data_IF_525455009508
#
_entry.id   IF_525455009508
#
_cell.length_a   1.000
_cell.length_b   1.000
_cell.length_c   1.000
_cell.angle_alpha   90.00
_cell.angle_beta   90.00
_cell.angle_gamma   90.00
#
_symmetry.space_group_name_H-M   'P 1'
#
loop_
_entity.id
_entity.type
_entity.pdbx_description
1 polymer ?
#
# COMPACT_ATOMS: atom_id res chain seq x y z
N UNK A 1 -28.85 29.58 -4.77
CA UNK A 1 -27.50 29.34 -4.17
C UNK A 1 -26.82 28.17 -4.31
N UNK A 2 -25.92 28.45 -5.31
CA UNK A 2 -24.47 27.38 -5.94
C UNK A 2 -24.20 27.09 -3.86
N UNK A 3 -24.16 26.08 -3.84
CA UNK A 3 -23.78 25.45 -2.80
C UNK A 3 -22.13 25.24 -3.29
N UNK A 4 -21.03 26.14 -2.43
CA UNK A 4 -19.85 25.98 -2.79
C UNK A 4 -19.58 24.49 -2.53
N UNK A 5 -18.79 24.04 -3.57
CA UNK A 5 -18.44 22.45 -3.23
C UNK A 5 -17.10 22.62 -2.87
N UNK A 6 -16.89 22.16 -1.53
CA UNK A 6 -15.49 21.86 -0.95
C UNK A 6 -14.86 20.75 -1.36
N UNK A 7 -13.23 21.56 -1.96
CA UNK A 7 -12.83 21.08 -2.80
C UNK A 7 -10.89 20.71 -1.55
N UNK A 8 -10.86 19.72 -1.90
CA UNK A 8 -9.50 19.14 -1.46
C UNK A 8 -8.43 18.65 -2.65
N UNK A 9 -7.24 19.40 -2.23
CA UNK A 9 -5.94 19.16 -2.78
C UNK A 9 -5.03 18.19 -2.42
N UNK A 10 -5.26 17.00 -3.21
CA UNK A 10 -4.43 15.86 -2.66
C UNK A 10 -3.54 15.67 -3.45
N UNK A 11 -2.61 16.06 -2.30
CA UNK A 11 -0.59 15.90 -2.43
C UNK A 11 -0.18 14.41 -2.05
N UNK A 12 0.77 13.91 -2.98
CA UNK A 12 0.61 12.53 -3.09
C UNK A 12 2.19 12.49 -3.34
N UNK A 13 2.54 11.47 -2.49
CA UNK A 13 4.15 10.93 -3.00
C UNK A 13 3.94 9.23 -4.21
N UNK A 14 4.15 9.76 -5.42
CA UNK A 14 3.72 8.58 -6.30
C UNK A 14 5.48 8.17 -7.05
N UNK A 15 5.58 6.78 -7.35
CA UNK A 15 6.52 6.24 -7.09
C UNK A 15 5.98 4.85 -8.14
N UNK A 16 6.09 5.86 -9.72
CA UNK A 16 5.79 4.83 -10.54
C UNK A 16 6.05 3.45 -11.21
N UNK A 17 7.34 2.74 -10.47
CA UNK A 17 8.25 1.88 -10.54
C UNK A 17 7.85 1.01 -9.45
N UNK A 18 6.33 1.30 -8.73
CA UNK A 18 5.79 0.19 -7.77
C UNK A 18 3.92 0.57 -7.84
N UNK A 19 3.48 -0.33 -8.34
CA UNK A 19 1.63 -0.93 -8.31
C UNK A 19 1.27 0.01 -7.45
N UNK A 20 1.47 -0.53 -6.18
CA UNK A 20 1.14 0.17 -4.74
C UNK A 20 1.00 1.23 -4.55
N UNK A 21 2.50 1.66 -4.97
CA UNK A 21 2.23 3.71 -4.57
C UNK A 21 1.06 3.95 -5.69
N UNK A 22 0.77 3.69 -6.40
CA UNK A 22 0.44 4.02 -7.72
C UNK A 22 -1.11 4.33 -7.51
N UNK A 23 -1.45 3.06 -6.95
CA UNK A 23 -3.11 2.95 -6.05
C UNK A 23 -2.99 3.32 -4.79
N UNK A 24 -2.46 4.08 -4.59
CA UNK A 24 -2.45 5.18 -3.12
C UNK A 24 -3.80 6.29 -3.49
N UNK A 25 -3.26 6.84 -4.53
CA UNK A 25 -4.10 8.36 -4.85
C UNK A 25 -5.60 8.09 -5.45
N UNK A 26 -5.37 7.23 -6.68
CA UNK A 26 -6.47 6.82 -7.42
C UNK A 26 -7.48 6.31 -6.16
N UNK A 27 -7.27 5.50 -5.22
CA UNK A 27 -7.87 4.87 -4.16
C UNK A 27 -8.59 5.75 -3.07
N UNK A 28 -7.76 7.17 -3.15
CA UNK A 28 -8.58 7.76 -1.67
C UNK A 28 -9.47 8.73 -2.66
N UNK A 29 -9.48 9.08 -4.04
CA UNK A 29 -10.38 9.76 -5.19
C UNK A 29 -11.35 8.82 -5.06
N UNK A 30 -11.36 7.45 -5.43
CA UNK A 30 -12.38 6.66 -5.37
C UNK A 30 -12.95 6.79 -3.93
N UNK A 31 -12.26 6.63 -2.84
CA UNK A 31 -12.85 6.72 -1.59
C UNK A 31 -13.89 8.11 -1.45
N UNK A 32 -13.49 9.52 -2.07
CA UNK A 32 -14.05 10.57 -1.52
C UNK A 32 -15.71 10.76 -2.62
N UNK A 33 -14.96 9.67 -4.01
CA UNK A 33 -16.44 9.71 -5.46
C UNK A 33 -17.11 9.06 -4.29
N UNK A 34 -16.96 7.43 -3.23
CA UNK A 34 -18.10 6.96 -3.06
C UNK A 34 -18.44 6.97 -1.92
N UNK A 35 -18.22 7.85 -1.17
CA UNK A 35 -18.52 8.26 0.58
C UNK A 35 -18.95 9.84 0.83
N UNK A 36 -17.98 10.69 -0.44
CA UNK A 36 -18.48 12.25 -0.16
C UNK A 36 -18.77 12.86 -1.55
N UNK A 37 -19.92 12.36 -2.94
CA UNK A 37 -19.52 12.72 -3.99
C UNK A 37 -19.90 14.21 -4.12
N UNK A 38 -19.96 15.07 -3.06
CA UNK A 38 -20.10 16.36 -3.26
C UNK A 38 -18.63 17.25 -3.17
N UNK A 39 -18.08 16.37 -2.70
CA UNK A 39 -16.48 17.15 -2.72
C UNK A 39 -15.59 16.90 -4.03
N UNK A 40 -14.97 18.08 -4.32
CA UNK A 40 -14.13 17.67 -5.35
C UNK A 40 -12.68 17.66 -4.71
N UNK A 41 -12.03 16.66 -5.15
CA UNK A 41 -10.59 16.33 -5.50
C UNK A 41 -9.97 16.61 -6.53
N UNK A 42 -8.94 17.85 -5.94
CA UNK A 42 -7.66 18.01 -7.11
C UNK A 42 -6.72 16.91 -6.77
N UNK A 43 -6.04 15.97 -7.57
CA UNK A 43 -4.80 15.49 -7.79
C UNK A 43 -3.86 16.50 -8.39
N UNK A 44 -2.71 16.51 -7.16
CA UNK A 44 -1.52 16.93 -7.15
C UNK A 44 -0.14 16.13 -6.86
N UNK A 45 -0.18 15.28 -7.93
CA UNK A 45 0.88 14.17 -7.85
C UNK A 45 2.23 14.76 -8.13
N UNK A 46 3.52 13.95 -6.99
CA UNK A 46 4.88 14.44 -7.33
C UNK A 46 4.97 13.97 -8.18
N UNK A 47 5.29 13.29 -9.08
CA UNK A 47 5.40 12.65 -10.57
C UNK A 47 4.13 11.85 -11.12
N UNK A 48 4.14 11.80 -12.49
CA UNK A 48 3.09 11.46 -13.51
C UNK A 48 3.30 11.12 -14.76
N UNK A 49 3.90 9.63 -14.95
CA UNK A 49 3.82 9.68 -16.42
C UNK A 49 3.02 9.32 -17.13
N UNK A 50 3.07 9.22 -18.56
CA UNK A 50 1.96 8.89 -19.54
C UNK A 50 1.07 7.62 -18.98
N UNK A 51 1.55 6.64 -18.72
CA UNK A 51 0.72 5.19 -18.59
C UNK A 51 0.06 5.49 -17.59
N UNK A 52 0.41 6.16 -15.89
CA UNK A 52 -0.36 6.57 -15.10
C UNK A 52 -1.56 7.64 -15.51
N UNK A 53 -1.23 8.82 -16.16
CA UNK A 53 -1.85 9.34 -17.26
C UNK A 53 -3.07 8.94 -17.63
N UNK A 54 -2.41 8.28 -18.46
CA UNK A 54 -3.57 7.16 -19.23
C UNK A 54 -4.90 6.16 -18.26
N UNK A 55 -4.03 6.22 -17.44
CA UNK A 55 -4.94 4.85 -16.32
C UNK A 55 -5.67 5.68 -15.45
N UNK A 56 -5.50 7.16 -14.98
CA UNK A 56 -6.14 7.66 -14.04
C UNK A 56 -7.43 8.49 -15.28
N UNK A 57 -7.03 8.90 -16.39
CA UNK A 57 -8.20 8.97 -17.56
C UNK A 57 -9.38 7.77 -17.78
N UNK A 58 -8.90 6.61 -17.87
CA UNK A 58 -9.76 5.48 -17.58
C UNK A 58 -10.54 5.14 -16.73
N UNK A 59 -10.26 5.37 -15.37
CA UNK A 59 -10.51 4.94 -14.36
C UNK A 59 -11.00 6.17 -13.41
N UNK A 60 -10.60 7.34 -13.94
CA UNK A 60 -11.47 8.89 -12.73
C UNK A 60 -11.63 9.81 -13.85
N UNK A 61 -12.49 9.54 -15.22
CA UNK A 61 -12.39 10.28 -16.25
C UNK A 61 -12.42 11.36 -15.77
N UNK A 62 -13.40 12.29 -14.84
CA UNK A 62 -13.83 13.53 -14.46
C UNK A 62 -12.70 13.97 -13.02
N UNK A 63 -11.78 13.19 -13.25
CA UNK A 63 -10.53 13.72 -12.03
C UNK A 63 -9.64 15.02 -12.70
N UNK A 64 -9.66 16.06 -12.20
CA UNK A 64 -8.87 16.78 -12.16
C UNK A 64 -7.35 16.92 -11.92
N UNK A 65 -6.62 17.04 -12.76
CA UNK A 65 -5.29 16.22 -12.09
C UNK A 65 -4.50 17.66 -12.87
N UNK A 66 -3.56 18.43 -11.99
CA UNK A 66 -2.92 19.21 -11.53
C UNK A 66 -1.03 19.29 -11.54
N UNK A 67 -0.28 19.71 -12.45
CA UNK A 67 1.08 19.66 -12.65
C UNK A 67 1.53 20.82 -11.93
N UNK A 68 2.90 20.28 -11.72
CA UNK A 68 3.70 22.16 -10.90
C UNK A 68 4.46 21.31 -9.95
N UNK A 69 5.58 22.68 -9.26
CA UNK A 69 5.98 22.44 -7.51
C UNK A 69 6.28 23.60 -6.90
N UNK A 70 6.48 23.14 -6.17
CA UNK A 70 6.01 24.81 -5.08
C UNK A 70 7.88 25.12 -4.64
N UNK A 71 8.26 26.62 -5.37
CA UNK A 71 9.77 26.69 -4.76
C UNK A 71 9.42 28.27 -3.95
N UNK A 72 10.20 28.88 -3.64
CA UNK A 72 10.47 30.07 -3.50
C UNK A 72 10.02 31.15 -3.73
N UNK A 73 9.52 31.13 -5.19
CA UNK A 73 8.54 31.76 -5.55
C UNK A 73 7.24 31.47 -6.11
N UNK A 74 6.95 30.52 -5.19
CA UNK A 74 5.24 29.87 -5.15
C UNK A 74 5.36 28.65 -6.38
N UNK A 75 3.95 28.84 -6.70
CA UNK A 75 3.74 27.42 -7.82
C UNK A 75 4.27 27.81 -8.98
N UNK A 76 4.98 27.00 -9.65
CA UNK A 76 5.60 26.47 -10.80
C UNK A 76 4.84 27.43 -12.15
N UNK A 77 3.38 26.89 -12.04
CA UNK A 77 2.13 26.77 -12.61
C UNK A 77 1.11 27.68 -12.61
N UNK A 78 0.34 28.16 -13.38
CA UNK A 78 -0.92 29.29 -13.36
C UNK A 78 -2.01 27.98 -13.06
N UNK A 79 -2.24 26.77 -13.07
CA UNK A 79 -2.73 25.43 -12.55
C UNK A 79 -3.04 25.28 -11.33
N UNK A 80 -1.35 24.90 -11.06
CA UNK A 80 -1.27 24.54 -9.61
C UNK A 80 -1.80 25.97 -8.58
N UNK A 81 -1.53 26.90 -9.21
CA UNK A 81 -1.71 28.06 -8.35
C UNK A 81 -3.11 28.51 -8.18
N UNK A 82 -4.31 28.84 -9.12
CA UNK A 82 -5.63 27.95 -9.26
C UNK A 82 -6.11 27.34 -8.27
N UNK A 83 -5.61 26.16 -8.66
CA UNK A 83 -5.73 25.36 -7.54
C UNK A 83 -5.25 25.36 -6.21
N UNK A 84 -4.25 25.91 -5.61
CA UNK A 84 -3.64 25.97 -4.35
C UNK A 84 -4.72 27.15 -4.20
N UNK A 85 -5.21 28.51 -4.92
CA UNK A 85 -6.25 29.18 -4.51
C UNK A 85 -7.34 28.85 -4.44
N UNK A 86 -7.84 27.92 -5.31
CA UNK A 86 -9.74 27.36 -5.04
C UNK A 86 -9.97 26.12 -3.82
N UNK A 87 -8.76 25.27 -3.18
CA UNK A 87 -9.03 24.50 -2.21
C UNK A 87 -9.40 24.79 -0.66
N UNK A 88 -10.08 23.99 -0.17
CA UNK A 88 -10.31 24.46 1.05
C UNK A 88 -9.44 23.83 2.17
N UNK A 89 -8.77 22.24 1.64
CA UNK A 89 -7.97 22.01 2.53
C UNK A 89 -7.08 21.18 1.60
N UNK A 90 -5.85 21.07 1.91
CA UNK A 90 -4.37 20.44 1.55
C UNK A 90 -4.38 19.08 1.90
N UNK A 91 -4.33 17.98 1.55
CA UNK A 91 -4.67 16.15 1.98
C UNK A 91 -3.00 15.62 1.65
N UNK A 92 -2.34 15.53 2.64
CA UNK A 92 -1.56 14.27 1.88
C UNK A 92 -2.12 13.01 2.12
N UNK A 93 -1.86 12.30 1.14
CA UNK A 93 -2.00 10.88 0.58
C UNK A 93 -1.73 10.01 1.12
N UNK A 94 -2.33 8.59 1.23
CA UNK A 94 -1.64 7.68 1.62
C UNK A 94 -0.14 7.71 1.57
N UNK A 95 0.75 6.92 2.35
CA UNK A 95 2.39 6.28 1.99
C UNK A 95 2.59 6.03 3.36
N UNK A 96 4.07 5.59 2.88
CA UNK A 96 5.11 5.25 4.31
C UNK A 96 5.53 6.68 4.47
N UNK A 97 5.60 7.18 5.97
CA UNK A 97 5.83 8.46 6.42
C UNK A 97 5.12 9.84 6.03
N UNK A 98 5.35 10.79 6.92
CA UNK A 98 4.67 12.05 6.64
C UNK A 98 5.54 12.80 5.41
N UNK A 99 6.10 12.54 4.23
CA UNK A 99 6.25 13.35 2.76
C UNK A 99 5.80 14.29 2.67
N UNK A 100 6.40 14.95 1.64
CA UNK A 100 5.90 16.47 1.23
C UNK A 100 5.86 17.52 2.43
N UNK A 101 7.00 17.80 3.54
CA UNK A 101 7.32 18.60 4.32
C UNK A 101 7.26 19.74 3.81
N UNK A 102 7.99 19.81 2.59
CA UNK A 102 7.94 21.36 2.07
C UNK A 102 7.08 21.73 1.44
N UNK A 103 6.02 21.33 0.67
CA UNK A 103 4.45 21.44 0.42
C UNK A 103 3.69 21.93 2.00
N UNK A 104 3.37 21.25 2.51
CA UNK A 104 2.84 21.15 4.04
C UNK A 104 3.64 22.38 4.83
N UNK A 105 4.72 23.15 4.46
CA UNK A 105 5.27 23.84 5.15
C UNK A 105 5.09 25.23 4.71
N UNK A 106 5.18 24.87 3.22
CA UNK A 106 4.66 26.21 2.40
C UNK A 106 2.93 26.28 2.64
N UNK A 107 1.83 25.43 2.64
CA UNK A 107 0.97 25.85 2.46
C UNK A 107 0.78 26.26 3.46
N UNK A 108 1.44 25.77 5.29
CA UNK A 108 0.81 26.83 6.51
C UNK A 108 1.21 27.96 6.28
N UNK A 109 2.33 28.57 5.70
CA UNK A 109 2.88 29.95 5.78
C UNK A 109 2.17 30.65 4.73
N UNK A 110 1.71 30.44 3.46
CA UNK A 110 1.39 30.95 2.56
C UNK A 110 -0.64 31.06 2.46
N UNK A 111 -0.77 30.02 2.87
CA UNK A 111 -2.14 29.50 2.64
C UNK A 111 -2.57 29.87 3.70
N UNK A 112 -2.59 28.74 5.05
CA UNK A 112 -3.04 28.94 6.28
C UNK A 112 -4.76 28.41 6.54
N UNK A 113 -4.74 28.11 5.45
CA UNK A 113 -6.56 27.01 5.43
C UNK A 113 -5.55 25.33 6.19
N UNK A 114 -7.04 24.78 6.04
CA UNK A 114 -6.45 23.70 7.11
C UNK A 114 -5.64 22.57 6.19
N UNK A 115 -4.88 21.69 6.41
CA UNK A 115 -4.24 20.64 6.30
C UNK A 115 -4.57 19.61 7.16
N UNK A 116 -3.97 18.40 6.26
CA UNK A 116 -3.81 16.96 7.03
C UNK A 116 -3.58 15.53 6.28
N UNK A 117 -3.07 14.71 6.86
CA UNK A 117 -2.25 13.41 6.65
C UNK A 117 -3.79 12.00 6.66
N UNK A 118 -3.86 11.27 5.72
CA UNK A 118 -4.88 10.60 4.90
C UNK A 118 -4.25 8.95 4.60
N UNK A 119 -4.54 8.36 5.52
CA UNK A 119 -3.94 6.69 5.24
C UNK A 119 -1.99 6.55 5.49
N UNK A 120 -1.31 7.25 6.49
CA UNK A 120 -0.10 7.62 6.34
C UNK A 120 0.15 6.54 7.72
N UNK A 121 1.83 5.85 7.28
CA UNK A 121 2.44 5.74 8.46
C UNK A 121 3.31 6.21 8.73
N UNK A 122 3.45 6.46 10.25
CA UNK A 122 4.74 7.13 10.52
C UNK A 122 5.75 6.20 11.54
N UNK A 123 6.66 5.52 11.18
CA UNK A 123 7.31 4.73 11.93
C UNK A 123 8.29 4.89 12.24
N UNK A 124 8.45 5.03 13.77
CA UNK A 124 9.38 5.54 14.12
C UNK A 124 11.34 4.82 14.29
N UNK A 125 10.32 3.90 14.39
CA UNK A 125 11.38 2.51 14.25
C UNK A 125 12.60 2.50 12.30
N UNK A 126 12.05 3.11 11.91
CA UNK A 126 12.45 3.15 10.41
C UNK A 126 13.76 3.98 10.35
N UNK A 127 14.76 3.78 9.66
CA UNK A 127 15.53 2.59 9.06
C UNK A 127 15.60 1.75 9.97
N UNK A 128 15.86 0.48 9.77
CA UNK A 128 14.93 -0.60 10.31
C UNK A 128 15.54 -1.58 11.63
N UNK A 129 14.83 -1.60 12.41
CA UNK A 129 15.22 -2.57 13.46
C UNK A 129 14.29 -3.85 12.82
N UNK A 130 15.53 -4.67 12.35
CA UNK A 130 15.37 -6.49 12.17
C UNK A 130 13.97 -6.59 13.31
N UNK A 131 12.67 -7.13 12.85
CA UNK A 131 11.95 -7.52 14.22
C UNK A 131 10.45 -7.74 13.46
N UNK A 132 9.93 -8.71 14.21
CA UNK A 132 8.20 -9.47 13.93
C UNK A 132 7.60 -7.69 14.46
N UNK A 133 6.63 -8.21 13.95
CA UNK A 133 5.78 -7.23 14.19
C UNK A 133 4.93 -6.80 16.08
N UNK A 134 4.92 -7.88 16.36
CA UNK A 134 4.48 -7.92 18.10
C UNK A 134 6.08 -7.37 18.66
N UNK A 135 7.16 -7.66 18.19
CA UNK A 135 8.61 -6.92 18.33
C UNK A 135 8.40 -5.16 18.63
N UNK A 136 7.95 -4.97 17.22
CA UNK A 136 7.86 -3.85 16.93
C UNK A 136 6.56 -2.33 17.52
N UNK A 137 5.87 -3.76 18.19
CA UNK A 137 4.76 -3.15 18.92
C UNK A 137 5.42 -2.74 20.15
N UNK A 138 6.37 -3.52 20.76
CA UNK A 138 6.57 -3.36 22.20
C UNK A 138 7.79 -2.11 22.18
N UNK A 139 8.83 -2.46 20.94
CA UNK A 139 9.54 -1.27 21.01
C UNK A 139 9.17 0.18 20.73
N UNK A 140 8.11 0.19 19.88
CA UNK A 140 7.14 1.78 20.23
C UNK A 140 6.66 2.10 21.66
N UNK A 141 6.03 1.55 22.53
CA UNK A 141 5.36 1.16 23.40
C UNK A 141 6.74 1.82 24.76
N UNK A 142 8.21 1.64 24.01
CA UNK A 142 9.62 2.07 25.30
C UNK A 142 9.92 2.99 24.55
N UNK A 143 9.25 4.15 23.49
CA UNK A 143 10.39 4.98 23.23
C UNK A 143 9.61 6.31 24.02
N UNK A 144 10.51 7.13 24.39
CA UNK A 144 10.59 8.55 24.65
C UNK A 144 9.32 8.92 24.44
N UNK A 145 8.46 9.96 25.24
CA UNK A 145 7.77 10.70 24.65
C UNK A 145 8.41 12.47 23.43
N UNK A 146 9.61 12.66 23.52
CA UNK A 146 10.58 13.25 22.78
C UNK A 146 11.50 12.91 21.55
N UNK A 147 10.75 11.02 20.97
CA UNK A 147 11.72 10.87 20.06
C UNK A 147 11.33 11.04 18.86
N UNK A 148 10.17 11.81 18.41
CA UNK A 148 10.11 12.45 16.94
C UNK A 148 10.87 13.82 17.05
N UNK A 149 11.35 14.16 15.76
CA UNK A 149 11.87 15.32 15.40
C UNK A 149 11.22 16.71 15.70
N UNK A 150 11.16 17.66 16.69
CA UNK A 150 10.63 18.82 16.72
C UNK A 150 9.80 19.10 15.53
N UNK A 151 10.80 19.60 14.12
CA UNK A 151 9.58 19.61 13.04
C UNK A 151 8.53 18.98 12.37
N UNK A 152 8.84 18.14 12.69
CA UNK A 152 7.78 16.31 12.48
C UNK A 152 6.58 16.79 13.46
N UNK A 153 7.06 16.19 14.80
CA UNK A 153 5.53 16.91 15.79
C UNK A 153 4.90 18.08 15.42
N UNK A 154 5.64 19.24 15.17
CA UNK A 154 4.98 20.37 14.78
C UNK A 154 3.82 20.45 13.63
N UNK A 155 4.23 19.45 12.76
CA UNK A 155 3.54 19.55 11.13
C UNK A 155 2.72 18.36 11.55
N UNK A 156 2.68 17.39 12.25
CA UNK A 156 1.82 16.61 12.57
C UNK A 156 0.55 17.38 13.77
N UNK A 157 1.02 17.95 14.60
CA UNK A 157 -0.14 18.22 15.86
C UNK A 157 -0.09 19.78 15.16
N UNK A 158 -0.40 20.48 14.13
CA UNK A 158 -0.54 21.26 13.84
C UNK A 158 -1.38 21.37 12.96
N UNK A 159 -1.90 19.97 12.16
CA UNK A 159 -2.57 19.52 11.15
C UNK A 159 -3.93 19.52 11.54
N UNK A 160 -4.88 19.80 10.76
CA UNK A 160 -6.54 19.52 11.56
C UNK A 160 -6.76 18.15 11.82
N UNK A 161 -6.48 16.85 10.78
CA UNK A 161 -6.67 15.68 11.18
C UNK A 161 -5.30 14.89 10.77
N UNK A 162 -5.43 13.38 11.10
CA UNK A 162 -3.72 12.71 10.85
C UNK A 162 -4.92 11.23 10.89
N UNK A 163 -5.15 10.68 9.54
CA UNK A 163 -5.72 9.02 10.06
C UNK A 163 -4.32 8.48 9.46
N UNK A 164 -4.05 7.74 10.46
CA UNK A 164 -3.43 6.36 10.50
C UNK A 164 -3.52 5.21 9.75
N UNK A 165 -3.13 4.42 8.92
CA UNK A 165 -3.27 3.57 8.36
C UNK A 165 -3.19 2.46 8.89
N UNK A 166 -2.47 1.57 10.18
CA UNK A 166 -2.19 1.22 11.42
C UNK A 166 -2.10 1.61 12.92
N UNK A 167 -2.89 0.56 13.77
CA UNK A 167 -2.70 1.19 14.95
C UNK A 167 -1.54 1.29 15.53
N UNK A 168 -0.45 0.95 15.61
CA UNK A 168 0.89 1.46 15.57
C UNK A 168 0.99 2.73 15.37
N UNK A 169 0.98 3.23 14.06
CA UNK A 169 1.19 4.45 14.00
C UNK A 169 0.32 5.38 14.72
N UNK A 170 -0.78 5.12 15.27
CA UNK A 170 -1.92 5.83 16.06
C UNK A 170 -1.20 5.72 17.73
N UNK A 171 -0.78 4.69 18.20
CA UNK A 171 -0.17 4.44 19.03
C UNK A 171 0.71 5.50 19.73
N UNK A 172 1.92 5.35 18.56
CA UNK A 172 3.03 6.01 18.24
C UNK A 172 3.29 7.40 18.46
N UNK A 173 2.10 8.03 17.39
CA UNK A 173 1.56 9.55 17.55
C UNK A 173 1.37 10.09 19.02
N UNK A 174 0.01 9.13 19.52
CA UNK A 174 -0.16 9.72 20.72
C UNK A 174 1.08 9.38 22.17
N UNK A 175 1.56 8.62 21.81
CA UNK A 175 2.63 8.23 22.69
C UNK A 175 3.65 9.52 22.90
N UNK A 176 4.16 10.15 21.48
CA UNK A 176 4.65 11.62 21.01
C UNK A 176 4.15 12.63 21.82
N UNK A 177 2.71 13.03 21.82
CA UNK A 177 1.51 13.95 22.32
C UNK A 177 1.46 14.77 21.23
N UNK A 178 1.13 13.64 20.03
CA UNK A 178 0.60 14.49 18.91
C UNK A 178 -1.13 14.67 19.56
N UNK A 179 -1.46 16.13 19.71
CA UNK A 179 -2.87 15.62 20.89
C UNK A 179 -4.30 16.82 20.08
N UNK A 180 -3.78 17.70 19.22
CA UNK A 180 -4.46 18.33 18.06
C UNK A 180 -5.35 17.99 16.99
N UNK A 181 -4.74 17.24 16.45
CA UNK A 181 -5.75 16.88 15.21
C UNK A 181 -6.38 15.75 15.68
N UNK A 182 -7.71 15.83 14.79
CA UNK A 182 -8.21 14.63 14.72
C UNK A 182 -7.60 12.98 14.20
N UNK A 183 -7.40 12.54 15.28
CA UNK A 183 -5.85 11.32 15.19
C UNK A 183 -7.29 10.46 15.43
N UNK A 184 -7.05 9.28 14.66
CA UNK A 184 -7.75 7.91 14.16
C UNK A 184 -7.08 6.89 13.20
N UNK A 185 -7.47 6.00 13.05
CA UNK A 185 -7.13 5.21 11.97
C UNK A 185 -7.75 5.48 10.77
N UNK A 186 -7.26 5.06 10.18
CA UNK A 186 -7.76 5.57 8.42
C UNK A 186 -7.20 4.67 7.54
N UNK A 187 -7.46 3.63 6.82
CA UNK A 187 -7.14 2.64 6.24
C UNK A 187 -6.28 3.26 5.07
N UNK A 188 -5.02 2.77 4.26
CA UNK A 188 -4.57 2.80 3.10
C UNK A 188 -5.40 3.09 1.98
N UNK A 189 -5.68 4.19 1.24
CA UNK A 189 -6.22 4.28 0.55
C UNK A 189 -6.21 3.42 -1.09
N UNK A 190 -5.23 2.66 -1.11
CA UNK A 190 -4.96 1.24 -2.24
C UNK A 190 -6.81 0.24 -1.56
N UNK A 191 -6.89 0.35 -0.29
CA UNK A 191 -8.22 -0.20 -0.11
C UNK A 191 -9.44 -0.12 -1.07
N UNK A 192 -9.87 1.05 -1.57
CA UNK A 192 -10.65 1.82 -2.32
C UNK A 192 -10.43 1.90 -4.08
N UNK A 193 -9.10 1.52 -4.12
CA UNK A 193 -9.08 1.07 -5.49
C UNK A 193 -9.97 -0.07 -6.26
N UNK A 194 -10.46 -0.20 -6.84
CA UNK A 194 -11.35 -1.17 -8.12
C UNK A 194 -11.23 -1.35 -9.20
N UNK A 195 -10.40 -0.52 -10.07
CA UNK A 195 -10.69 -0.31 -11.14
C UNK A 195 -10.03 -1.41 -12.06
N UNK A 196 -9.94 -2.34 -12.83
CA UNK A 196 -9.52 -3.28 -14.01
C UNK A 196 -9.17 -2.71 -15.46
N UNK A 197 -8.15 -3.68 -15.68
CA UNK A 197 -8.30 -3.39 -17.28
C UNK A 197 -8.38 -5.39 -17.61
N UNK A 198 -9.58 -5.56 -17.56
CA UNK A 198 -10.00 -6.85 -17.65
C UNK A 198 -9.59 -7.82 -18.85
N UNK A 199 -10.01 -6.44 -20.42
CA UNK A 199 -9.13 -6.93 -21.58
C UNK A 199 -7.68 -7.13 -21.63
N UNK A 200 -7.09 -5.89 -21.16
CA UNK A 200 -5.73 -6.25 -21.17
C UNK A 200 -5.17 -7.38 -20.38
N UNK A 201 -5.65 -7.95 -19.01
CA UNK A 201 -5.66 -9.10 -18.36
C UNK A 201 -6.10 -10.36 -18.74
N UNK A 202 -6.95 -10.50 -19.44
CA UNK A 202 -7.49 -11.59 -20.27
C UNK A 202 -6.35 -12.29 -21.14
N UNK A 203 -6.01 -11.03 -21.99
CA UNK A 203 -4.87 -11.25 -23.30
C UNK A 203 -3.47 -11.95 -22.93
N UNK A 204 -2.97 -11.33 -21.24
CA UNK A 204 -1.94 -11.77 -20.88
C UNK A 204 -2.26 -13.09 -20.05
N UNK A 205 -3.27 -13.72 -19.91
CA UNK A 205 -3.62 -14.90 -19.53
C UNK A 205 -3.86 -15.84 -20.54
N UNK A 206 -4.34 -15.52 -21.53
CA UNK A 206 -4.32 -16.41 -22.87
C UNK A 206 -3.12 -16.37 -23.23
N UNK A 207 -2.10 -15.57 -23.62
CA UNK A 207 -1.18 -15.27 -23.82
C UNK A 207 0.25 -16.91 -22.93
N UNK A 208 0.13 -16.65 -21.95
CA UNK A 208 0.08 -17.46 -20.69
C UNK A 208 0.01 -19.00 -20.60
N UNK A 209 -1.13 -18.89 -21.37
CA UNK A 209 -2.00 -20.55 -21.71
C UNK A 209 -2.93 -20.58 -20.02
N UNK A 210 -3.06 -19.22 -19.09
CA UNK A 210 -3.56 -19.25 -18.25
C UNK A 210 -5.39 -19.31 -18.10
N UNK A 211 -6.07 -20.26 -17.27
CA UNK A 211 -7.34 -19.70 -17.48
C UNK A 211 -7.89 -19.02 -15.74
N UNK A 212 -9.16 -17.64 -16.00
CA UNK A 212 -9.33 -17.40 -14.92
C UNK A 212 -10.23 -18.35 -13.47
N UNK A 213 -9.77 -18.16 -12.94
CA UNK A 213 -10.36 -18.76 -11.13
C UNK A 213 -9.27 -20.01 -11.40
N UNK A 214 -8.24 -20.62 -11.91
CA UNK A 214 -7.27 -21.96 -11.96
C UNK A 214 -6.08 -21.49 -11.98
N UNK A 215 -5.78 -20.31 -11.09
CA UNK A 215 -3.90 -20.02 -10.46
C UNK A 215 -3.95 -19.18 -9.61
N UNK A 216 -2.97 -18.93 -9.47
CA UNK A 216 -2.63 -18.48 -7.84
C UNK A 216 -1.41 -17.40 -8.66
N UNK A 217 -0.94 -16.43 -8.05
CA UNK A 217 -0.39 -14.88 -8.16
C UNK A 217 0.86 -15.43 -7.01
N UNK A 218 2.44 -15.15 -7.18
CA UNK A 218 2.98 -14.95 -6.06
C UNK A 218 4.19 -13.57 -6.64
N UNK A 219 4.20 -13.01 -5.76
CA UNK A 219 4.88 -11.82 -5.78
C UNK A 219 6.00 -11.76 -4.92
N UNK A 220 7.45 -11.80 -5.35
CA UNK A 220 8.60 -11.60 -4.98
C UNK A 220 9.22 -10.37 -4.81
N UNK A 221 9.83 -10.43 -3.67
CA UNK A 221 10.57 -8.79 -2.87
C UNK A 221 11.95 -8.85 -2.22
N UNK A 222 12.66 -7.88 -2.42
CA UNK A 222 14.01 -8.33 -1.57
C UNK A 222 13.69 -7.12 -0.25
N UNK A 223 14.17 -7.36 0.85
CA UNK A 223 14.25 -6.72 1.91
C UNK A 223 14.44 -5.20 1.76
N UNK A 224 15.44 -4.88 1.00
CA UNK A 224 15.19 -3.68 0.19
C UNK A 224 15.06 -2.76 -0.93
N UNK A 225 14.24 -2.08 -1.21
CA UNK A 225 14.03 -2.13 -2.74
C UNK A 225 15.21 -0.94 -2.92
N UNK A 226 16.20 -1.54 -4.23
CA UNK A 226 17.18 -1.52 -4.59
C UNK A 226 17.52 0.34 -5.35
N UNK A 227 16.68 0.95 -5.31
CA UNK A 227 16.31 1.89 -5.85
C UNK A 227 17.48 2.88 -6.55
N UNK A 228 18.57 2.82 -6.23
CA UNK A 228 19.91 3.39 -6.92
C UNK A 228 19.83 3.02 -7.92
N UNK A 229 19.38 1.23 -8.38
CA UNK A 229 19.58 0.50 -9.81
C UNK A 229 18.36 0.57 -9.98
N UNK A 230 17.48 1.16 -9.68
CA UNK A 230 16.05 1.13 -10.24
C UNK A 230 16.10 2.23 -11.07
N UNK A 231 16.63 4.08 -10.37
CA UNK A 231 16.71 4.99 -10.72
C UNK A 231 18.36 5.09 -11.80
N UNK A 232 18.79 4.16 -11.69
CA UNK A 232 20.21 4.48 -12.57
C UNK A 232 21.53 5.54 -11.81
N UNK A 233 20.71 5.60 -10.34
CA UNK A 233 22.03 6.72 -9.96
C UNK A 233 23.09 5.77 -8.93
N UNK A 234 24.17 6.82 -8.94
CA UNK A 234 25.34 5.81 -8.12
C UNK A 234 24.49 5.40 -6.58
N UNK A 235 24.78 4.52 -5.96
CA UNK A 235 24.74 4.01 -4.66
C UNK A 235 25.18 4.82 -3.46
N UNK A 236 24.17 5.90 -2.42
CA UNK A 236 24.83 5.78 -1.60
C UNK A 236 25.59 4.82 -0.36
N UNK A 237 26.72 5.41 0.46
CA UNK A 237 27.07 4.11 1.20
C UNK A 237 25.77 3.21 2.02
N UNK A 238 24.54 3.82 2.67
CA UNK A 238 23.37 3.43 3.17
C UNK A 238 22.92 2.25 2.37
N UNK A 239 22.66 2.86 0.80
CA UNK A 239 21.88 1.47 0.03
C UNK A 239 23.19 0.59 -0.43
N UNK A 240 24.53 0.45 -0.72
CA UNK A 240 25.09 -0.49 -0.11
C UNK A 240 25.26 -1.34 0.50
N UNK A 241 25.29 -0.63 1.86
CA UNK A 241 24.63 -1.80 3.02
C UNK A 241 23.01 -2.41 2.79
N UNK A 242 22.37 -1.64 2.19
CA UNK A 242 21.00 -2.20 1.91
C UNK A 242 20.98 -3.74 0.93
N UNK A 243 22.04 -3.41 0.24
CA UNK A 243 22.35 -3.74 -1.17
C UNK A 243 23.59 -5.10 -0.82
N UNK A 244 23.81 -5.16 0.10
CA UNK A 244 25.06 -6.37 0.70
C UNK A 244 23.63 -7.42 1.71
N UNK A 245 22.50 -6.67 2.42
CA UNK A 245 21.95 -7.36 3.56
C UNK A 245 20.98 -8.54 2.43
N UNK A 246 20.29 -7.52 0.93
CA UNK A 246 19.55 -8.00 0.29
C UNK A 246 19.98 -9.20 -0.63
N UNK A 247 21.79 -9.32 -1.00
CA UNK A 247 22.51 -10.41 -1.55
C UNK A 247 22.82 -11.34 -0.53
N UNK A 248 22.93 -11.31 1.09
CA UNK A 248 22.56 -12.32 1.85
C UNK A 248 21.69 -13.18 2.72
N UNK A 249 20.27 -12.31 1.97
CA UNK A 249 19.09 -13.05 2.31
C UNK A 249 17.94 -13.48 1.20
N UNK A 250 18.58 -13.12 0.05
CA UNK A 250 17.41 -13.33 -1.06
C UNK A 250 17.20 -14.62 -1.25
N UNK A 251 18.15 -15.83 -0.98
CA UNK A 251 17.83 -17.04 -1.26
C UNK A 251 17.34 -17.84 0.20
N UNK A 252 17.40 -17.25 0.84
CA UNK A 252 16.54 -17.40 1.90
C UNK A 252 14.85 -17.13 2.01
N UNK A 253 14.79 -16.39 1.86
CA UNK A 253 13.89 -14.85 1.51
C UNK A 253 12.92 -15.65 0.50
N UNK A 254 13.16 -16.13 -0.55
CA UNK A 254 12.54 -16.43 -1.87
C UNK A 254 11.90 -17.79 -1.76
N UNK A 255 12.34 -18.90 -0.85
CA UNK A 255 12.81 -20.26 -0.74
C UNK A 255 11.64 -20.50 0.57
N UNK A 256 10.90 -19.43 0.74
CA UNK A 256 9.49 -19.21 1.45
C UNK A 256 8.37 -19.18 0.41
N UNK A 257 8.52 -17.83 -0.61
CA UNK A 257 8.06 -17.88 -1.50
C UNK A 257 7.92 -19.25 -2.47
N UNK A 258 9.11 -19.93 -3.02
CA UNK A 258 9.16 -21.15 -3.35
C UNK A 258 8.35 -22.59 -3.06
N UNK A 259 8.40 -22.66 -1.17
CA UNK A 259 7.45 -23.69 -0.83
C UNK A 259 5.78 -23.28 -1.08
N UNK A 260 5.50 -22.13 -0.86
CA UNK A 260 4.08 -21.75 -1.64
C UNK A 260 3.69 -22.08 -2.63
N UNK A 261 4.68 -21.85 -3.86
CA UNK A 261 4.40 -22.21 -5.23
C UNK A 261 4.55 -23.67 -5.14
N UNK A 262 5.75 -24.40 -4.81
CA UNK A 262 5.77 -25.81 -4.50
C UNK A 262 4.37 -26.36 -4.35
N UNK A 263 4.19 -25.73 -3.41
CA UNK A 263 2.80 -26.56 -2.41
C UNK A 263 1.30 -26.01 -3.07
N UNK A 264 0.96 -24.98 -3.56
CA UNK A 264 0.20 -24.66 -4.34
C UNK A 264 0.19 -25.59 -5.74
N UNK A 265 0.79 -25.87 -7.11
CA UNK A 265 0.93 -26.97 -7.84
C UNK A 265 0.67 -27.90 -7.53
N UNK A 266 1.63 -28.46 -5.97
CA UNK A 266 1.18 -29.48 -5.81
C UNK A 266 -0.14 -30.62 -5.46
N UNK A 267 -0.99 -29.18 -4.47
CA UNK A 267 -1.83 -29.61 -3.76
C UNK A 267 -2.97 -29.53 -5.22
N UNK A 268 -3.18 -27.91 -5.43
CA UNK A 268 -4.21 -27.97 -6.48
C UNK A 268 -4.58 -28.19 -7.61
N UNK A 269 -3.02 -28.61 -8.35
CA UNK A 269 -2.84 -29.19 -9.65
C UNK A 269 -2.64 -28.19 -10.92
N UNK A 270 -2.96 -26.91 -10.14
CA UNK A 270 -3.18 -25.65 -10.48
C UNK A 270 -1.66 -25.04 -11.16
N UNK A 271 -1.39 -24.08 -12.46
CA UNK A 271 -0.50 -23.45 -12.49
C UNK A 271 0.09 -22.23 -11.37
N UNK A 272 1.03 -21.95 -11.35
CA UNK A 272 1.17 -20.26 -10.76
C UNK A 272 2.01 -19.39 -11.69
N UNK A 273 1.61 -18.13 -11.42
CA UNK A 273 2.28 -17.02 -11.76
C UNK A 273 2.81 -16.02 -11.14
N UNK A 274 4.20 -15.88 -11.13
CA UNK A 274 5.00 -15.17 -10.19
C UNK A 274 5.18 -13.37 -11.43
N UNK A 275 4.99 -12.30 -10.30
CA UNK A 275 4.44 -11.11 -10.81
C UNK A 275 5.08 -10.04 -10.07
N UNK A 276 5.39 -8.89 -10.55
CA UNK A 276 6.35 -7.65 -9.64
C UNK A 276 5.28 -6.97 -9.19
N UNK A 277 4.94 -6.82 -7.80
CA UNK A 277 4.71 -5.09 -7.19
C UNK A 277 5.15 -4.25 -7.87
N UNK A 278 6.78 -4.38 -7.68
CA UNK A 278 7.70 -3.34 -8.00
C UNK A 278 8.63 -3.70 -9.38
N UNK A 279 9.18 -2.95 -10.27
CA UNK A 279 9.89 -2.76 -11.88
C UNK A 279 10.93 -3.94 -11.50
N UNK A 280 11.65 -3.60 -10.29
CA UNK A 280 12.97 -4.75 -9.83
C UNK A 280 12.52 -5.60 -9.57
N UNK A 281 11.65 -6.36 -9.33
CA UNK A 281 10.67 -7.80 -8.82
C UNK A 281 11.19 -8.87 -10.25
N UNK A 282 10.70 -8.01 -11.61
CA UNK A 282 11.01 -8.88 -12.65
C UNK A 282 11.95 -10.23 -12.91
N UNK A 283 13.25 -9.06 -13.04
CA UNK A 283 14.76 -10.05 -12.83
C UNK A 283 15.14 -10.67 -11.93
N UNK A 284 14.44 -9.75 -10.56
CA UNK A 284 14.77 -10.79 -9.36
C UNK A 284 14.35 -12.41 -9.67
N UNK A 285 12.94 -12.53 -10.31
CA UNK A 285 11.82 -13.92 -10.01
C UNK A 285 13.03 -13.94 -11.36
N UNK A 286 13.21 -13.67 -12.12
CA UNK A 286 14.12 -14.50 -13.35
C UNK A 286 15.60 -14.81 -12.95
N UNK A 287 16.36 -14.17 -12.14
CA UNK A 287 17.32 -14.56 -11.55
C UNK A 287 17.52 -15.88 -10.59
N UNK A 288 16.72 -15.95 -9.74
CA UNK A 288 16.29 -16.94 -8.04
C UNK A 288 15.55 -17.76 -8.50
N UNK A 289 14.25 -17.30 -8.80
CA UNK A 289 13.45 -18.75 -8.53
C UNK A 289 13.63 -19.86 -9.39
N UNK A 290 13.96 -20.21 -10.53
CA UNK A 290 14.14 -21.49 -11.07
C UNK A 290 15.49 -22.35 -10.44
N UNK A 291 16.16 -21.73 -9.54
CA UNK A 291 16.48 -23.09 -8.77
C UNK A 291 16.11 -22.69 -7.35
N UNK A 292 15.26 -22.27 -7.41
CA UNK A 292 14.47 -22.66 -6.28
C UNK A 292 13.32 -23.61 -5.80
N UNK A 293 12.80 -23.89 -7.13
CA UNK A 293 11.55 -24.38 -7.54
C UNK A 293 11.93 -26.01 -8.11
N UNK A 294 11.86 -26.94 -7.90
CA UNK A 294 11.57 -28.14 -8.22
C UNK A 294 11.36 -27.93 -9.85
N UNK A 295 12.69 -29.17 -11.19
CA UNK A 295 12.05 -29.08 -12.16
C UNK A 295 10.57 -29.23 -13.09
N UNK A 296 9.63 -30.24 -12.00
CA UNK A 296 8.73 -30.50 -12.23
C UNK A 296 7.55 -29.57 -11.87
N UNK A 297 7.66 -28.80 -10.75
CA UNK A 297 6.79 -27.48 -10.64
C UNK A 297 6.93 -26.78 -11.64
N UNK A 298 8.46 -26.04 -12.12
CA UNK A 298 9.05 -25.21 -13.01
C UNK A 298 8.04 -25.42 -13.91
N UNK A 299 7.79 -26.18 -14.48
CA UNK A 299 7.11 -26.22 -15.78
C UNK A 299 5.50 -26.05 -15.65
N UNK A 300 5.13 -25.69 -14.76
CA UNK A 300 3.65 -25.23 -14.16
C UNK A 300 4.04 -23.65 -13.73
N UNK A 301 5.04 -22.93 -13.84
CA UNK A 301 5.27 -21.68 -13.44
C UNK A 301 5.35 -20.93 -14.20
N UNK A 302 4.62 -19.52 -14.29
CA UNK A 302 4.87 -18.48 -15.59
C UNK A 302 5.80 -17.54 -14.73
N UNK A 303 6.30 -17.09 -15.17
CA UNK A 303 7.32 -15.93 -14.61
C UNK A 303 6.79 -14.47 -15.50
N UNK A 304 6.31 -13.75 -15.34
CA UNK A 304 6.15 -12.36 -16.28
C UNK A 304 7.77 -11.98 -16.30
N UNK A 305 7.50 -11.32 -17.39
CA UNK A 305 8.94 -10.91 -18.22
C UNK A 305 9.08 -9.71 -18.14
N UNK A 306 7.78 -8.75 -18.09
CA UNK A 306 8.12 -7.18 -17.84
C UNK A 306 7.76 -6.74 -16.48
N UNK A 307 7.08 -5.30 -16.33
CA UNK A 307 6.78 -4.67 -15.35
C UNK A 307 5.00 -4.09 -16.45
N UNK A 308 4.24 -4.49 -15.26
CA UNK A 308 2.65 -4.21 -15.58
C UNK A 308 2.18 -2.76 -15.09
N UNK A 309 1.21 -2.64 -15.76
CA UNK A 309 0.54 -1.23 -15.43
C UNK A 309 -0.72 -2.08 -14.02
N UNK A 310 -0.83 -1.22 -13.30
CA UNK A 310 -1.69 -0.93 -12.06
C UNK A 310 -2.98 -1.95 -12.46
N UNK A 311 -3.79 -1.13 -13.50
CA UNK A 311 -5.12 -2.23 -13.84
C UNK A 311 -5.29 -3.45 -14.66
N UNK A 312 -3.64 -3.57 -15.41
CA UNK A 312 -3.74 -4.73 -15.77
C UNK A 312 -3.42 -5.93 -14.62
N UNK A 313 -2.63 -5.22 -13.29
CA UNK A 313 -2.25 -6.28 -12.24
C UNK A 313 -3.78 -6.55 -11.52
N UNK A 314 -4.08 -5.66 -11.29
CA UNK A 314 -6.03 -5.51 -10.48
C UNK A 314 -6.70 -6.45 -11.01
N UNK A 315 -6.70 -6.25 -12.35
CA UNK A 315 -7.44 -7.26 -13.67
C UNK A 315 -7.10 -8.88 -13.32
N UNK A 316 -5.92 -8.92 -13.32
CA UNK A 316 -4.95 -10.56 -13.01
C UNK A 316 -5.64 -10.79 -11.82
N UNK A 317 -5.33 -10.45 -10.54
CA UNK A 317 -5.70 -10.66 -9.07
C UNK A 317 -7.29 -10.49 -9.27
N UNK A 318 -7.66 -9.97 -9.69
CA UNK A 318 -9.26 -10.39 -9.30
C UNK A 318 -10.02 -11.67 -10.03
N UNK A 319 -9.05 -12.56 -11.02
CA UNK A 319 -9.54 -13.29 -11.66
C UNK A 319 -8.64 -14.49 -11.16
N UNK A 320 -7.88 -14.20 -10.31
CA UNK A 320 -6.75 -15.57 -9.36
C UNK A 320 -7.72 -16.56 -8.74
N UNK A 321 -7.33 -17.52 -8.11
CA UNK A 321 -7.45 -18.18 -7.19
C UNK A 321 -6.48 -18.07 -5.73
N UNK A 322 -5.64 -17.58 -5.62
CA UNK A 322 -5.06 -17.22 -4.42
C UNK A 322 -3.78 -15.99 -4.66
N UNK A 323 -3.75 -15.18 -4.00
CA UNK A 323 -2.08 -14.29 -3.88
C UNK A 323 -1.35 -14.64 -2.85
N UNK A 324 -0.31 -14.51 -2.61
CA UNK A 324 0.96 -14.92 -2.08
C UNK A 324 2.28 -13.99 -2.48
N UNK A 325 1.86 -12.86 -1.61
CA UNK A 325 2.97 -11.78 -1.45
C UNK A 325 4.00 -11.47 -0.67
N UNK A 326 5.26 -11.37 -0.93
CA UNK A 326 6.12 -10.34 -0.26
C UNK A 326 5.97 -9.05 -0.14
N UNK A 327 4.84 -8.14 -1.02
CA UNK A 327 4.53 -6.54 -1.45
C UNK A 327 2.99 -6.96 -0.04
N UNK A 328 3.11 -5.58 0.50
CA UNK A 328 1.38 -5.24 1.03
C UNK A 328 0.40 -4.67 0.64
N UNK A 329 0.65 -4.09 -0.84
CA UNK A 329 0.00 -3.93 -1.44
C UNK A 329 -1.07 -4.48 -2.51
N UNK A 330 -0.75 -5.69 -3.19
CA UNK A 330 -0.70 -6.77 -4.18
C UNK A 330 -2.09 -7.73 -2.87
N UNK A 331 -1.88 -7.95 -1.69
CA UNK A 331 -2.99 -8.85 -0.90
C UNK A 331 -3.93 -7.28 -0.94
N UNK A 332 -3.83 -6.34 -0.45
CA UNK A 332 -5.20 -5.16 -0.46
C UNK A 332 -5.43 -5.42 -1.90
N UNK A 333 -5.24 -4.97 -3.00
CA UNK A 333 -5.78 -5.22 -4.27
C UNK A 333 -6.50 -6.37 -4.88
N UNK A 334 -5.84 -7.58 -4.06
CA UNK A 334 -6.36 -9.07 -4.27
C UNK A 334 -7.98 -9.43 -3.77
N UNK A 335 -7.71 -8.76 -1.91
CA UNK A 335 -8.44 -9.08 -0.80
C UNK A 335 -9.42 -8.13 -0.80
N UNK A 336 -10.03 -6.66 -2.12
CA UNK A 336 -11.12 -6.12 -2.58
C UNK A 336 -11.28 -7.07 -3.44
N UNK A 337 -11.21 -7.83 -4.39
CA UNK A 337 -11.60 -8.30 -4.74
C UNK A 337 -12.70 -9.93 -4.42
N UNK A 338 -11.99 -10.12 -2.81
CA UNK A 338 -12.46 -11.77 -2.71
C UNK A 338 -12.00 -12.60 -2.69
N UNK A 339 -10.87 -12.27 -3.19
CA UNK A 339 -9.17 -13.38 -3.38
C UNK A 339 -8.77 -14.11 -2.05
N UNK A 340 -8.76 -15.07 -1.89
CA UNK A 340 -7.79 -15.25 -0.60
C UNK A 340 -6.40 -14.55 -0.65
N UNK A 341 -5.84 -14.27 0.41
CA UNK A 341 -4.39 -13.69 0.19
C UNK A 341 -3.82 -13.82 1.35
N UNK A 342 -1.78 -14.31 0.84
CA UNK A 342 -1.14 -14.75 1.99
C UNK A 342 -0.05 -12.97 1.90
N UNK A 343 0.24 -12.46 2.91
CA UNK A 343 0.90 -11.48 3.37
C UNK A 343 2.35 -12.26 3.79
N UNK A 344 3.59 -11.99 2.84
CA UNK A 344 4.87 -12.77 3.79
C UNK A 344 5.45 -11.66 4.32
N UNK A 345 5.41 -10.92 5.64
CA UNK A 345 6.08 -10.29 6.00
C UNK A 345 7.29 -10.43 6.29
N UNK A 346 8.20 -9.36 5.39
CA UNK A 346 9.77 -9.63 5.76
C UNK A 346 10.03 -8.43 6.86
N UNK A 347 11.43 -9.02 8.14
CA UNK A 347 11.43 -8.21 9.43
C UNK A 347 12.24 -7.22 9.18
N UNK A 348 12.66 -6.72 8.00
CA UNK A 348 12.60 -5.34 7.44
C UNK A 348 11.70 -4.02 7.33
N UNK A 349 10.38 -4.62 7.05
CA UNK A 349 9.50 -3.81 6.65
C UNK A 349 8.95 -2.94 8.22
N UNK A 350 8.23 -1.99 7.79
CA UNK A 350 7.40 -1.05 8.64
C UNK A 350 6.32 -1.61 9.49
N UNK A 351 5.90 -0.45 10.22
CA UNK A 351 4.90 -0.93 11.04
C UNK A 351 3.34 -1.80 10.13
N UNK A 352 3.69 -0.91 8.73
CA UNK A 352 2.44 -0.72 7.92
C UNK A 352 1.64 -2.22 7.67
N UNK A 353 1.90 -3.69 8.02
CA UNK A 353 1.61 -4.39 7.80
C UNK A 353 0.45 -4.79 9.05
N UNK A 354 0.61 -3.87 10.30
CA UNK A 354 -0.46 -4.18 10.93
C UNK A 354 -1.45 -3.80 10.34
N UNK A 355 -2.08 -3.16 9.72
CA UNK A 355 -3.62 -2.62 9.15
C UNK A 355 -4.24 -3.72 8.48
N UNK A 356 -3.49 -4.74 8.15
CA UNK A 356 -4.98 -6.20 8.17
C UNK A 356 -5.07 -6.84 9.89
N UNK A 357 -4.31 -6.67 10.67
CA UNK A 357 -4.85 -6.84 11.94
C UNK A 357 -6.08 -6.36 12.23
N UNK A 358 -5.64 -4.93 12.45
CA UNK A 358 -6.41 -3.82 12.33
C UNK A 358 -7.88 -3.76 11.82
N UNK A 359 -7.76 -4.31 10.28
CA UNK A 359 -9.40 -5.05 9.39
C UNK A 359 -9.30 -6.06 9.77
N UNK A 360 -9.69 -6.91 10.86
CA UNK A 360 -9.90 -8.16 11.33
C UNK A 360 -9.18 -9.64 10.56
N UNK A 361 -8.35 -9.62 10.19
CA UNK A 361 -7.36 -10.56 8.95
C UNK A 361 -5.73 -10.54 10.00
N UNK A 362 -5.52 -10.90 10.99
CA UNK A 362 -4.31 -10.79 11.60
C UNK A 362 -3.16 -11.93 10.96
N UNK A 363 -4.07 -13.27 10.82
CA UNK A 363 -3.82 -14.96 10.58
C UNK A 363 -3.49 -14.26 8.85
N UNK A 364 -3.69 -13.17 7.97
CA UNK A 364 -3.63 -13.14 6.92
C UNK A 364 -1.69 -13.10 6.82
N UNK A 365 -1.39 -12.67 7.86
CA UNK A 365 -0.16 -12.32 8.22
C UNK A 365 1.01 -12.74 8.36
N UNK A 366 2.13 -13.62 7.42
CA UNK A 366 3.07 -14.71 8.00
C UNK A 366 4.26 -13.85 7.98
N UNK A 367 4.93 -13.95 9.33
CA UNK A 367 6.17 -13.39 9.31
C UNK A 367 7.34 -14.22 8.84
N UNK A 368 8.36 -12.98 8.29
CA UNK A 368 9.54 -14.11 7.67
C UNK A 368 10.41 -14.84 8.45
N UNK A 369 10.34 -15.30 9.15
CA UNK A 369 10.79 -16.09 10.35
C UNK A 369 11.43 -17.44 10.20
N UNK A 370 12.07 -18.69 11.07
CA UNK A 370 12.17 -19.63 10.97
C UNK A 370 11.18 -20.62 10.78
N UNK A 371 9.79 -20.17 11.05
CA UNK A 371 8.46 -21.41 10.69
C UNK A 371 8.08 -20.82 9.69
N UNK A 372 8.22 -19.87 8.75
CA UNK A 372 7.90 -19.16 7.96
C UNK A 372 7.11 -20.15 6.60
N UNK A 373 8.42 -21.10 5.97
CA UNK A 373 8.23 -21.87 5.33
C UNK A 373 7.31 -23.22 5.84
N UNK A 374 7.18 -23.88 7.10
CA UNK A 374 6.07 -24.24 7.33
C UNK A 374 4.43 -23.78 7.55
N UNK A 375 4.34 -22.54 7.95
CA UNK A 375 3.06 -21.65 8.52
C UNK A 375 2.96 -21.79 6.58
N UNK A 376 3.99 -20.44 5.69
CA UNK A 376 2.60 -21.13 4.48
C UNK A 376 2.33 -21.80 3.94
N UNK A 377 3.14 -23.19 4.08
CA UNK A 377 2.81 -24.34 3.15
C UNK A 377 1.41 -24.91 3.90
N UNK A 378 1.27 -24.98 5.42
CA UNK A 378 -0.04 -24.98 5.97
C UNK A 378 -0.81 -24.11 5.11
N UNK A 379 -0.95 -22.83 5.55
CA UNK A 379 -1.99 -21.72 4.80
C UNK A 379 -2.39 -22.49 3.32
N UNK A 380 -1.38 -22.28 2.69
CA UNK A 380 -1.45 -22.48 1.00
C UNK A 380 -2.31 -23.90 1.06
N UNK A 381 -1.85 -24.99 2.12
CA UNK A 381 -2.41 -26.01 2.07
C UNK A 381 -4.11 -26.05 2.11
N UNK A 382 -4.14 -25.17 3.05
CA UNK A 382 -5.81 -25.31 3.47
C UNK A 382 -6.56 -24.26 2.68
N UNK A 383 -6.06 -22.76 1.95
CA UNK A 383 -6.47 -22.77 0.81
C UNK A 383 -6.72 -23.17 -0.36
N UNK A 384 -5.95 -24.10 -0.68
CA UNK A 384 -6.02 -25.25 -1.76
C UNK A 384 -6.76 -26.44 -1.99
N UNK A 385 -7.40 -26.42 -0.78
CA UNK A 385 -8.03 -27.56 -0.44
C UNK A 385 -9.64 -26.52 -0.10
N UNK A 386 -9.92 -25.73 0.98
CA UNK A 386 -10.91 -25.19 1.07
C UNK A 386 -10.70 -23.57 1.19
N UNK A 387 -11.21 -22.69 -0.13
CA UNK A 387 -10.80 -21.40 -0.31
C UNK A 387 -11.89 -20.76 0.89
N UNK A 388 -13.27 -21.88 1.27
CA UNK A 388 -14.22 -20.90 1.81
C UNK A 388 -14.00 -19.55 2.65
N UNK A 389 -13.32 -20.07 3.76
CA UNK A 389 -12.62 -19.81 4.99
C UNK A 389 -11.83 -18.25 4.41
N UNK A 390 -10.74 -18.17 3.55
CA UNK A 390 -10.03 -17.03 3.29
C UNK A 390 -10.59 -16.35 2.36
N UNK A 391 -11.75 -17.01 1.41
CA UNK A 391 -12.49 -15.67 0.93
C UNK A 391 -13.57 -14.89 1.56
N UNK A 392 -14.21 -15.54 2.86
CA UNK A 392 -14.81 -15.13 4.02
C UNK A 392 -13.86 -14.02 4.19
N UNK A 393 -12.58 -14.05 4.78
CA UNK A 393 -11.63 -13.12 5.36
C UNK A 393 -11.57 -11.94 4.43
N UNK A 394 -11.01 -11.97 3.38
CA UNK A 394 -10.67 -11.18 2.39
C UNK A 394 -11.99 -10.25 1.95
N UNK A 395 -13.23 -10.77 1.97
CA UNK A 395 -14.75 -10.17 2.24
C UNK A 395 -14.76 -9.44 3.70
N UNK A 396 -14.07 -9.78 4.47
CA UNK A 396 -14.38 -9.39 5.78
C UNK A 396 -13.19 -7.97 5.56
N UNK A 397 -12.11 -8.09 5.55
CA UNK A 397 -11.09 -6.96 5.12
C UNK A 397 -11.24 -5.67 4.19
N UNK A 398 -12.06 -6.45 3.12
CA UNK A 398 -12.71 -5.25 2.14
C UNK A 398 -13.53 -4.75 2.68
N UNK A 399 -14.70 -5.23 4.04
CA UNK A 399 -16.15 -4.55 3.87
C UNK A 399 -15.37 -3.40 5.76
N UNK A 400 -14.53 -4.15 6.45
CA UNK A 400 -13.86 -3.10 7.25
C UNK A 400 -12.94 -2.04 6.61
N UNK A 401 -12.48 -2.16 5.73
CA UNK A 401 -11.79 -0.87 5.03
C UNK A 401 -12.51 0.25 4.75
N UNK A 402 -13.51 -0.60 3.78
CA UNK A 402 -14.74 0.56 3.27
C UNK A 402 -15.29 1.52 4.41
N UNK A 403 -15.68 0.38 5.62
CA UNK A 403 -16.36 1.54 6.71
C UNK A 403 -15.78 2.01 7.23
N UNK A 404 -13.81 1.65 7.28
CA UNK A 404 -13.53 2.80 7.82
C UNK A 404 -12.48 4.09 7.01
N UNK A 405 -12.77 3.80 5.88
CA UNK A 405 -12.24 5.04 4.36
C UNK A 405 -13.81 5.63 4.58
N UNK A 406 -14.99 5.39 4.73
CA UNK A 406 -16.23 6.02 5.07
C UNK A 406 -16.43 6.99 6.16
N UNK A 407 -15.89 6.52 7.45
CA UNK A 407 -15.93 7.38 8.42
C UNK A 407 -14.69 8.50 8.38
N UNK A 408 -13.46 8.15 7.80
CA UNK A 408 -12.43 9.06 7.50
C UNK A 408 -12.49 10.36 6.67
N UNK A 409 -13.66 9.88 5.49
CA UNK A 409 -13.55 10.45 4.56
C UNK A 409 -15.04 11.57 5.27
N UNK A 410 -15.67 11.42 5.50
CA UNK A 410 -17.18 12.03 6.54
C UNK A 410 -16.20 13.05 7.56
N UNK A 411 -15.43 12.39 8.42
CA UNK A 411 -14.74 13.35 9.23
C UNK A 411 -13.96 14.66 8.54
N UNK A 412 -13.39 14.17 7.71
CA UNK A 412 -12.67 15.39 6.65
C UNK A 412 -13.05 16.20 6.55
N UNK A 413 -14.56 16.07 5.78
CA UNK A 413 -15.39 16.90 5.31
C UNK A 413 -16.07 17.52 6.18
N UNK A 414 -16.69 16.99 7.09
CA UNK A 414 -17.46 17.35 8.49
C UNK A 414 -16.96 18.18 9.09
N UNK A 415 -15.54 18.08 9.11
CA UNK A 415 -14.49 18.87 10.19
C UNK A 415 -15.22 18.48 11.52
N UNK A 416 -15.41 17.53 11.87
CA UNK A 416 -15.53 16.77 13.30
C UNK A 416 -14.76 15.65 13.23
N UNK A 417 -14.20 14.96 14.73
CA UNK A 417 -13.44 13.85 14.81
C UNK A 417 -14.42 12.65 14.51
N UNK A 418 -13.50 11.88 14.26
CA UNK A 418 -14.10 10.26 14.09
C UNK A 418 -14.29 10.00 15.35
N UNK A 419 -15.41 9.57 15.55
CA UNK A 419 -15.46 9.19 17.05
C UNK A 419 -14.87 7.74 17.20
N UNK A 420 -14.82 7.81 18.56
CA UNK A 420 -13.89 6.75 18.92
C UNK A 420 -14.32 5.06 19.07
N UNK A 421 -14.17 4.78 17.64
CA UNK A 421 -14.74 3.35 17.56
C UNK A 421 -13.58 2.29 17.66
N UNK A 422 -14.41 1.45 18.96
CA UNK A 422 -13.19 0.52 19.03
C UNK A 422 -12.78 -0.29 17.80
N UNK A 423 -11.53 -0.66 17.65
CA UNK A 423 -11.26 -1.51 16.70
C UNK A 423 -12.09 -3.05 16.76
N UNK A 424 -12.65 -3.01 15.54
CA UNK A 424 -13.23 -4.46 14.82
C UNK A 424 -12.33 -5.42 15.44
N UNK A 425 -12.97 -6.03 16.96
CA UNK A 425 -12.05 -7.45 17.25
C UNK A 425 -11.92 -7.48 18.59
N UNK A 426 -12.83 -7.38 19.50
CA UNK A 426 -12.77 -7.06 21.18
C UNK A 426 -14.44 -8.03 21.63
N UNK A 427 -15.03 -8.78 20.67
CA UNK A 427 -15.71 -9.43 21.09
C UNK A 427 -15.76 -10.85 20.61
N UNK A 428 -15.50 -11.84 21.84
CA UNK A 428 -15.25 -13.04 22.02
C UNK A 428 -14.07 -14.03 22.25
N UNK A 429 -13.42 -13.81 22.84
CA UNK A 429 -12.33 -14.67 23.90
C UNK A 429 -13.42 -16.34 23.88
#
# INVERSE_FOLDING_TARGET
MTSTRHTVLLRSSWATVNIGDVAHSPGVVRAFQRFAPEVEVILWPVRLEERERSMLRHALPDLRVVDGTLGGDGPSTPELAAAIDGADVLMHGSGADAFQSTEIDWWRRHVGRPYGYFGVTVDPLCPPTVATLPELAQMVDLLPPSYLDDDVKDRLDGADFVYCRETLTLATLRSQKITRPDLAFGPDGTFAFDHTDAVAAARLLEGLGLQPGRFACFVPRLRYSPYAKIYGTDPTREQMRRDAVNRATVTHDLAVLAAAIETWVRVSGLPAIVVPEMSYAVELAHEHLPSLVSPQTLGQVRLLDRYWPLEEATGVYAVSSLVVSMECHSPILAARHAIPTIYLRQPTETTKSQMFADLGAPDLVIELDHRAAATVVAAVTDIATDPAPAVARSRRVAANADDALRAAVRACVAGQPIGSHPPVGSDDA
#
